data_IF_637047447442
#
_entry.id   IF_637047447442
#
_cell.length_a   1.000
_cell.length_b   1.000
_cell.length_c   1.000
_cell.angle_alpha   90.00
_cell.angle_beta   90.00
_cell.angle_gamma   90.00
#
_symmetry.space_group_name_H-M   'P 1'
#
loop_
_entity.id
_entity.type
_entity.pdbx_description
1 polymer ?
#
# COMPACT_ATOMS: atom_id res chain seq x y z
N UNK A 1 -39.07 62.34 -55.90
CA UNK A 1 -39.98 61.59 -55.93
C UNK A 1 -39.69 60.22 -55.97
N UNK A 2 -39.38 58.50 -55.14
CA UNK A 2 -38.91 58.37 -53.87
C UNK A 2 -37.91 57.96 -52.89
N UNK A 3 -37.32 58.57 -51.91
CA UNK A 3 -36.71 57.30 -50.89
C UNK A 3 -36.03 55.99 -51.24
N UNK A 4 -34.97 56.63 -50.90
CA UNK A 4 -33.86 55.11 -50.22
C UNK A 4 -34.33 54.62 -49.02
N UNK A 5 -34.40 53.13 -48.71
CA UNK A 5 -34.67 52.49 -47.65
C UNK A 5 -32.74 51.90 -47.70
N UNK A 6 -32.19 52.32 -47.05
CA UNK A 6 -30.98 50.96 -46.48
C UNK A 6 -31.36 49.94 -45.43
N UNK A 7 -30.86 48.83 -45.51
CA UNK A 7 -30.57 47.79 -44.73
C UNK A 7 -29.75 47.67 -44.42
N UNK A 8 -29.77 48.16 -42.54
CA UNK A 8 -28.59 48.10 -41.50
C UNK A 8 -28.14 46.78 -41.40
N UNK A 9 -27.01 46.29 -42.10
CA UNK A 9 -26.43 44.84 -41.09
C UNK A 9 -25.98 44.97 -39.37
N UNK A 10 -27.05 44.42 -38.94
CA UNK A 10 -26.27 44.81 -37.06
C UNK A 10 -24.92 43.79 -37.20
N UNK A 11 -23.94 44.30 -36.76
CA UNK A 11 -22.42 43.68 -36.21
C UNK A 11 -22.83 42.43 -34.96
N UNK A 12 -22.36 41.04 -35.45
CA UNK A 12 -22.48 40.04 -34.37
C UNK A 12 -21.65 40.05 -33.53
N UNK A 13 -21.73 40.83 -32.45
CA UNK A 13 -20.68 41.08 -30.97
C UNK A 13 -21.03 40.04 -29.86
N UNK A 14 -21.66 38.95 -30.15
CA UNK A 14 -21.56 38.22 -28.74
C UNK A 14 -20.92 36.95 -28.75
N UNK A 15 -19.59 36.72 -29.31
CA UNK A 15 -19.02 35.51 -30.01
C UNK A 15 -17.93 35.80 -28.17
N UNK A 16 -17.04 36.27 -28.29
CA UNK A 16 -15.78 36.79 -27.24
C UNK A 16 -16.13 36.57 -25.84
N UNK A 17 -17.25 37.27 -25.51
CA UNK A 17 -17.83 37.40 -24.09
C UNK A 17 -18.24 36.00 -23.53
N UNK A 18 -19.13 35.35 -24.29
CA UNK A 18 -19.43 34.20 -23.63
C UNK A 18 -18.44 32.92 -23.56
N UNK A 19 -17.49 33.18 -24.79
CA UNK A 19 -15.72 32.19 -24.56
C UNK A 19 -15.51 32.37 -23.36
N UNK A 20 -14.86 33.73 -23.27
CA UNK A 20 -14.36 34.10 -22.04
C UNK A 20 -15.35 33.85 -20.55
N UNK A 21 -16.51 33.82 -20.53
CA UNK A 21 -17.27 33.38 -19.70
C UNK A 21 -17.19 32.00 -18.86
N UNK A 22 -16.91 31.31 -20.09
CA UNK A 22 -17.42 29.59 -20.55
C UNK A 22 -15.81 29.38 -20.29
N UNK A 23 -14.75 29.93 -20.07
CA UNK A 23 -13.47 29.46 -19.81
C UNK A 23 -13.18 29.59 -18.34
N UNK A 24 -13.47 30.99 -17.80
CA UNK A 24 -13.33 31.15 -16.37
C UNK A 24 -14.15 30.54 -15.59
N UNK A 25 -15.60 30.15 -16.09
CA UNK A 25 -17.01 28.81 -15.28
C UNK A 25 -16.15 27.39 -15.38
N UNK A 26 -15.68 27.28 -16.83
CA UNK A 26 -14.73 25.63 -16.70
C UNK A 26 -13.78 25.68 -15.39
N UNK A 27 -12.60 26.97 -15.57
CA UNK A 27 -11.76 26.97 -14.52
C UNK A 27 -12.39 26.86 -13.23
N UNK A 28 -13.34 27.54 -12.58
CA UNK A 28 -13.74 27.57 -11.31
C UNK A 28 -14.39 26.28 -11.16
N UNK A 29 -15.09 25.22 -11.95
CA UNK A 29 -15.69 23.90 -11.52
C UNK A 29 -14.22 22.84 -11.68
N UNK A 30 -12.85 23.37 -12.76
CA UNK A 30 -12.46 22.36 -12.27
C UNK A 30 -11.11 22.57 -10.81
N UNK A 31 -11.56 23.82 -10.85
CA UNK A 31 -11.14 23.84 -9.17
C UNK A 31 -11.18 23.80 -8.06
N UNK A 32 -12.71 23.37 -8.08
CA UNK A 32 -13.44 22.68 -7.46
C UNK A 32 -13.63 21.19 -7.22
N UNK A 33 -13.69 20.77 -8.19
CA UNK A 33 -13.47 19.18 -8.46
C UNK A 33 -12.26 18.26 -8.62
N UNK A 34 -11.65 18.84 -7.86
CA UNK A 34 -10.35 17.96 -6.36
C UNK A 34 -11.40 17.51 -5.89
N UNK A 35 -12.29 16.38 -6.14
CA UNK A 35 -12.83 15.51 -5.74
C UNK A 35 -11.99 14.29 -4.84
N UNK A 36 -11.84 14.87 -3.48
CA UNK A 36 -11.42 14.16 -2.29
C UNK A 36 -10.88 12.12 -3.09
N UNK A 37 -9.69 11.86 -3.68
CA UNK A 37 -10.04 10.29 -4.18
C UNK A 37 -10.22 9.33 -2.94
N UNK A 38 -11.35 9.00 -2.42
CA UNK A 38 -11.50 8.00 -1.44
C UNK A 38 -10.95 6.96 -1.62
N UNK A 39 -9.53 7.11 -2.03
CA UNK A 39 -8.89 5.48 -2.13
C UNK A 39 -9.09 4.87 -0.58
N UNK A 40 -8.92 3.69 -1.36
CA UNK A 40 -9.10 2.68 0.01
C UNK A 40 -8.06 2.73 0.85
N UNK A 41 -7.89 2.18 2.36
CA UNK A 41 -6.52 2.55 2.98
C UNK A 41 -6.83 3.05 4.67
N UNK A 42 -7.71 3.97 4.57
CA UNK A 42 -8.25 4.55 6.02
C UNK A 42 -7.72 3.73 7.51
N UNK A 43 -7.39 4.51 8.02
CA UNK A 43 -6.57 4.29 9.36
C UNK A 43 -6.98 2.89 10.38
N UNK A 44 -8.52 2.55 9.83
CA UNK A 44 -9.06 1.03 9.93
C UNK A 44 -8.93 0.14 9.65
N UNK A 45 -8.21 0.43 8.13
CA UNK A 45 -7.54 -0.64 7.42
C UNK A 45 -5.86 -1.52 7.18
N UNK A 46 -5.45 -0.50 8.42
CA UNK A 46 -4.19 -0.71 9.01
C UNK A 46 -3.94 -0.93 10.10
N UNK A 47 -3.40 -2.22 9.77
CA UNK A 47 -2.86 -2.88 11.54
C UNK A 47 -1.29 -2.88 11.45
N UNK A 48 -0.90 -1.54 12.68
CA UNK A 48 0.58 -1.29 13.26
C UNK A 48 1.20 -2.43 14.09
N UNK A 49 2.41 -2.70 13.69
CA UNK A 49 3.30 -3.41 14.21
C UNK A 49 4.44 -2.56 15.16
N UNK A 50 4.30 -3.09 16.52
CA UNK A 50 5.16 -2.14 17.45
C UNK A 50 6.22 -3.10 18.33
N UNK A 51 7.85 -3.21 17.97
CA UNK A 51 8.52 -3.76 18.97
C UNK A 51 8.21 -2.91 20.26
N UNK A 52 7.97 -3.12 21.60
CA UNK A 52 7.82 -2.90 22.74
C UNK A 52 8.95 -2.93 23.56
N UNK A 53 10.67 -3.43 22.59
CA UNK A 53 11.28 -3.92 23.13
C UNK A 53 12.48 -2.86 23.02
N UNK A 54 12.16 -2.13 21.94
CA UNK A 54 12.51 -0.96 21.34
C UNK A 54 11.74 0.76 21.75
N UNK A 55 12.52 1.59 21.92
CA UNK A 55 12.32 2.73 22.75
C UNK A 55 11.48 3.68 20.75
N UNK A 56 12.72 3.32 19.82
CA UNK A 56 12.57 4.26 18.64
C UNK A 56 11.35 3.35 17.69
N UNK A 57 10.84 2.20 17.88
CA UNK A 57 9.71 1.42 17.39
C UNK A 57 8.34 2.07 17.74
N UNK A 58 8.86 2.43 19.69
CA UNK A 58 7.63 2.72 20.10
C UNK A 58 7.30 4.12 19.68
N UNK A 59 8.34 4.87 19.38
CA UNK A 59 8.35 6.24 19.30
C UNK A 59 7.83 6.84 17.61
N UNK A 60 7.87 5.69 17.29
CA UNK A 60 7.54 5.97 15.31
C UNK A 60 6.07 5.10 15.82
N UNK A 61 6.02 4.64 16.03
CA UNK A 61 4.77 3.76 15.67
C UNK A 61 3.55 5.40 16.48
N UNK A 62 4.01 5.84 17.83
CA UNK A 62 3.36 6.96 18.24
C UNK A 62 3.39 7.91 17.64
N UNK A 63 4.00 7.89 16.82
CA UNK A 63 3.86 9.25 15.93
C UNK A 63 3.14 8.76 14.68
N UNK A 64 3.50 7.69 13.98
CA UNK A 64 2.04 7.27 12.99
C UNK A 64 0.80 7.28 12.86
N UNK A 65 0.42 6.80 14.23
CA UNK A 65 -0.77 6.40 15.15
C UNK A 65 -1.24 7.75 15.59
N UNK A 66 -0.39 8.93 15.97
CA UNK A 66 -1.13 10.24 15.96
C UNK A 66 -1.51 11.24 14.97
N UNK A 67 -0.76 10.69 14.07
CA UNK A 67 -0.58 11.48 12.65
C UNK A 67 -2.38 10.57 11.60
N UNK A 68 -2.52 10.07 12.26
CA UNK A 68 -3.58 8.56 11.11
C UNK A 68 -4.93 8.80 11.84
N UNK A 69 -4.76 8.72 13.30
CA UNK A 69 -5.53 8.24 14.09
C UNK A 69 -6.08 6.85 14.14
N UNK A 70 -5.21 5.69 14.14
CA UNK A 70 -5.10 4.18 14.03
C UNK A 70 -5.88 3.84 14.81
N UNK A 71 -6.92 3.06 14.92
CA UNK A 71 -7.98 2.79 16.22
C UNK A 71 -6.74 1.74 16.81
N UNK A 72 -6.66 1.74 18.50
CA UNK A 72 -6.51 0.37 19.18
C UNK A 72 -6.37 -0.73 19.06
N UNK A 73 -7.24 -0.83 18.74
CA UNK A 73 -7.56 -2.91 17.75
C UNK A 73 -6.71 -2.99 16.93
N UNK A 74 -6.63 -2.07 16.26
CA UNK A 74 -5.36 -2.36 14.77
C UNK A 74 -4.12 -2.12 15.60
N UNK A 75 -3.23 -1.95 16.84
CA UNK A 75 -1.93 -2.15 17.42
C UNK A 75 -1.88 -3.38 17.82
N UNK A 76 -0.49 -4.09 17.29
CA UNK A 76 -0.10 -5.13 17.73
C UNK A 76 1.42 -5.34 18.55
N UNK A 77 1.33 -5.25 19.60
CA UNK A 77 2.79 -5.45 20.10
C UNK A 77 3.52 -6.32 20.26
N UNK A 78 4.34 -6.88 19.25
CA UNK A 78 5.23 -7.71 19.07
C UNK A 78 6.93 -8.10 19.17
N UNK A 79 6.94 -8.50 20.37
CA UNK A 79 8.18 -8.28 21.03
C UNK A 79 9.49 -8.85 20.67
N UNK A 80 10.15 -8.32 19.50
CA UNK A 80 10.64 -8.80 18.94
C UNK A 80 11.97 -8.74 19.42
N UNK A 81 13.02 -9.52 19.44
CA UNK A 81 14.32 -9.93 19.71
C UNK A 81 15.68 -9.92 19.10
N UNK A 82 15.35 -9.98 17.64
CA UNK A 82 16.34 -10.17 16.72
C UNK A 82 16.82 -8.43 16.25
N UNK A 83 17.52 -8.71 15.67
CA UNK A 83 18.37 -8.25 14.77
C UNK A 83 17.43 -6.95 14.06
N UNK A 84 17.45 -5.38 13.70
CA UNK A 84 16.80 -4.51 12.70
C UNK A 84 17.72 -4.99 10.99
N UNK A 85 18.81 -5.77 10.71
CA UNK A 85 19.10 -5.54 9.67
C UNK A 85 18.58 -6.80 8.80
N UNK A 86 18.90 -8.60 9.51
CA UNK A 86 18.27 -9.44 8.60
C UNK A 86 17.63 -10.62 9.52
N UNK A 87 16.81 -11.48 9.46
CA UNK A 87 16.50 -12.44 10.21
C UNK A 87 16.27 -13.85 9.02
N UNK A 88 16.41 -15.17 9.22
CA UNK A 88 15.67 -16.69 8.67
C UNK A 88 14.23 -16.15 8.33
N UNK A 89 14.09 -17.06 7.17
CA UNK A 89 12.78 -16.90 6.92
C UNK A 89 11.88 -17.59 7.32
N UNK A 90 12.29 -18.87 8.54
CA UNK A 90 12.03 -20.00 9.61
C UNK A 90 11.45 -19.29 10.43
N UNK A 91 12.43 -17.89 10.69
CA UNK A 91 12.20 -17.29 12.17
C UNK A 91 11.22 -15.99 11.71
N UNK A 92 10.98 -15.52 10.65
CA UNK A 92 10.48 -14.76 10.03
C UNK A 92 8.90 -15.08 10.13
N UNK A 93 8.66 -16.42 9.62
CA UNK A 93 7.38 -17.57 9.55
C UNK A 93 7.07 -17.56 10.96
N UNK A 94 7.51 -17.14 11.95
CA UNK A 94 7.66 -18.05 13.12
C UNK A 94 7.05 -17.28 13.90
N UNK A 95 8.13 -16.10 14.05
CA UNK A 95 8.37 -15.20 15.31
C UNK A 95 7.67 -14.21 14.40
N UNK A 96 7.25 -13.65 13.42
CA UNK A 96 6.73 -12.29 12.70
C UNK A 96 4.96 -12.59 12.14
N UNK A 97 4.87 -13.46 10.88
CA UNK A 97 4.01 -13.62 10.52
C UNK A 97 2.97 -14.43 10.71
N UNK A 98 3.38 -15.67 11.65
CA UNK A 98 2.00 -15.77 12.36
C UNK A 98 1.60 -15.01 13.36
N UNK A 99 1.91 -14.55 13.97
CA UNK A 99 2.10 -14.16 15.54
C UNK A 99 0.60 -13.03 14.98
N UNK A 100 1.19 -12.17 13.61
CA UNK A 100 0.72 -11.30 13.15
C UNK A 100 -0.75 -11.60 12.59
N UNK A 101 -0.71 -12.25 11.65
CA UNK A 101 -2.20 -13.69 11.41
C UNK A 101 -2.91 -14.06 12.69
N UNK A 102 -2.41 -14.36 13.25
CA UNK A 102 -2.97 -15.00 14.54
C UNK A 102 -3.97 -13.60 15.34
N UNK A 103 -3.14 -12.66 15.24
CA UNK A 103 -3.72 -11.47 16.23
C UNK A 103 -4.50 -10.62 15.51
N UNK A 104 -4.47 -10.85 14.32
CA UNK A 104 -5.50 -10.28 13.11
C UNK A 104 -6.89 -11.27 13.16
N UNK A 105 -6.98 -12.17 13.09
CA UNK A 105 -8.08 -13.25 13.05
C UNK A 105 -8.69 -13.20 14.41
N UNK A 106 -8.01 -13.14 15.89
CA UNK A 106 -8.17 -13.16 16.94
C UNK A 106 -9.02 -12.14 17.21
N UNK A 107 -9.02 -11.13 16.37
CA UNK A 107 -9.56 -9.95 16.77
C UNK A 107 -10.45 -9.28 15.90
N UNK A 108 -10.79 -10.51 14.63
CA UNK A 108 -11.74 -10.68 13.47
C UNK A 108 -11.77 -9.56 13.05
N UNK A 109 -10.50 -8.78 12.38
CA UNK A 109 -9.95 -8.07 11.40
C UNK A 109 -9.77 -8.32 10.37
N UNK A 110 -9.67 -9.36 9.62
CA UNK A 110 -9.68 -9.85 8.58
C UNK A 110 -9.86 -9.16 7.81
N UNK A 111 -11.27 -9.29 8.15
CA UNK A 111 -12.80 -8.80 6.45
C UNK A 111 -12.02 -6.95 6.30
N UNK A 112 -11.35 -6.73 7.61
CA UNK A 112 -11.02 -5.00 7.71
C UNK A 112 -9.66 -4.30 7.60
N UNK A 113 -8.39 -5.44 7.81
CA UNK A 113 -7.10 -5.03 7.49
C UNK A 113 -6.85 -5.50 6.12
N UNK A 114 -6.20 -4.04 5.31
CA UNK A 114 -5.39 -4.28 3.89
C UNK A 114 -4.58 -3.97 3.93
N UNK A 115 -3.61 -3.47 5.48
CA UNK A 115 -2.22 -2.81 5.33
C UNK A 115 -1.49 -3.77 6.29
N UNK A 116 -0.58 -3.87 6.16
CA UNK A 116 0.35 -4.17 7.56
C UNK A 116 1.40 -2.90 7.72
N UNK A 117 1.51 -2.47 8.73
CA UNK A 117 2.38 -1.49 9.25
C UNK A 117 3.65 -1.29 10.05
N UNK A 118 4.82 -2.05 9.51
CA UNK A 118 5.51 -2.50 10.77
C UNK A 118 6.42 -0.82 11.45
N UNK A 119 6.45 -0.82 12.20
CA UNK A 119 7.14 0.38 13.02
C UNK A 119 8.50 0.35 12.63
N UNK A 120 9.53 0.25 13.43
CA UNK A 120 10.84 0.27 13.13
C UNK A 120 11.80 -0.95 14.50
N UNK A 121 12.79 -1.35 14.15
CA UNK A 121 13.42 -2.21 14.80
C UNK A 121 12.93 -3.89 14.87
N UNK A 122 12.59 -3.99 13.13
CA UNK A 122 11.98 -4.98 12.68
C UNK A 122 12.88 -4.86 11.80
N UNK A 123 13.51 -6.71 11.04
CA UNK A 123 14.46 -7.19 10.08
C UNK A 123 13.83 -6.97 9.02
N UNK A 124 14.73 -5.85 8.10
CA UNK A 124 14.41 -5.35 6.72
C UNK A 124 14.52 -6.44 5.85
N UNK A 125 15.59 -7.30 5.93
CA UNK A 125 16.09 -8.34 4.66
C UNK A 125 15.42 -9.65 5.42
N UNK A 126 14.79 -10.63 4.60
CA UNK A 126 15.01 -12.27 5.32
C UNK A 126 15.59 -13.12 4.57
N UNK A 127 16.40 -13.51 4.77
CA UNK A 127 17.38 -14.49 4.04
C UNK A 127 16.80 -16.03 4.52
N UNK A 128 16.55 -16.49 3.26
CA UNK A 128 16.09 -18.04 2.64
C UNK A 128 16.90 -18.59 1.89
N UNK A 129 17.97 -18.60 2.12
CA UNK A 129 19.00 -19.77 1.63
C UNK A 129 18.81 -21.11 1.98
N UNK A 130 18.88 -21.10 3.11
CA UNK A 130 18.01 -22.35 3.48
C UNK A 130 16.68 -23.42 2.79
N UNK A 131 16.11 -22.62 1.98
CA UNK A 131 14.84 -22.89 1.20
C UNK A 131 15.43 -23.22 -0.13
N UNK A 132 16.24 -22.85 -0.16
CA UNK A 132 16.78 -22.55 -2.38
C UNK A 132 17.46 -24.49 -2.35
N UNK A 133 16.69 -25.05 -3.54
CA UNK A 133 17.43 -26.45 -4.10
C UNK A 133 18.57 -26.12 -4.00
N UNK A 134 19.87 -27.14 -4.65
CA UNK A 134 21.10 -26.76 -4.71
C UNK A 134 21.37 -26.11 -5.93
N UNK A 135 20.81 -26.02 -6.90
CA UNK A 135 20.71 -25.54 -8.19
C UNK A 135 20.25 -24.13 -8.55
N UNK A 136 18.92 -23.50 -7.39
CA UNK A 136 19.08 -22.32 -7.19
C UNK A 136 19.43 -21.64 -6.49
N UNK A 137 20.24 -22.44 -5.66
CA UNK A 137 21.44 -21.58 -4.94
C UNK A 137 22.93 -21.31 -6.08
N UNK A 138 23.04 -22.00 -6.40
CA UNK A 138 23.96 -21.63 -7.47
C UNK A 138 23.90 -20.29 -8.70
N UNK A 139 22.41 -19.94 -8.91
CA UNK A 139 21.92 -18.86 -9.60
C UNK A 139 21.81 -17.50 -8.82
N UNK A 140 21.34 -17.40 -7.53
CA UNK A 140 20.80 -16.44 -6.38
C UNK A 140 22.12 -16.33 -5.68
N UNK A 141 23.05 -14.99 -6.04
CA UNK A 141 24.19 -14.67 -5.38
C UNK A 141 23.85 -13.80 -4.02
N UNK A 142 22.31 -13.82 -3.73
CA UNK A 142 21.94 -13.05 -2.23
C UNK A 142 20.88 -13.18 -2.19
N UNK A 143 20.24 -14.61 -1.71
CA UNK A 143 19.24 -15.59 -1.63
C UNK A 143 18.32 -14.94 -0.82
N UNK A 144 17.92 -13.46 -0.35
CA UNK A 144 17.15 -12.76 0.40
C UNK A 144 15.63 -11.72 -0.05
N UNK A 145 14.88 -11.36 0.62
CA UNK A 145 13.50 -11.11 0.14
C UNK A 145 13.44 -9.89 1.88
N UNK A 146 13.08 -8.39 0.92
CA UNK A 146 12.51 -7.45 1.87
C UNK A 146 11.06 -8.14 2.73
N UNK A 147 11.13 -7.99 3.88
CA UNK A 147 10.05 -8.13 5.08
C UNK A 147 8.90 -7.69 4.50
N UNK A 148 8.56 -6.76 4.05
CA UNK A 148 7.28 -6.34 3.32
C UNK A 148 7.05 -7.46 2.37
N UNK A 149 7.54 -7.74 1.23
CA UNK A 149 7.48 -8.31 0.16
C UNK A 149 6.95 -9.63 0.48
N UNK A 150 7.61 -10.10 1.74
CA UNK A 150 7.34 -11.37 1.97
C UNK A 150 5.68 -11.10 2.87
N UNK A 151 5.92 -10.26 3.42
CA UNK A 151 4.55 -10.02 4.10
C UNK A 151 3.31 -9.88 3.29
N UNK A 152 3.49 -9.52 2.23
CA UNK A 152 2.70 -9.41 0.88
C UNK A 152 2.50 -10.71 0.48
N UNK A 153 3.30 -11.53 0.38
CA UNK A 153 3.27 -13.49 -0.06
C UNK A 153 2.53 -14.03 0.92
N UNK A 154 1.78 -13.49 2.12
CA UNK A 154 2.12 -14.84 3.46
C UNK A 154 1.07 -15.69 2.83
N UNK A 155 0.26 -15.64 2.35
CA UNK A 155 -0.48 -17.17 1.66
C UNK A 155 -0.04 -17.85 0.96
N UNK A 156 1.20 -17.33 -0.16
CA UNK A 156 1.83 -18.07 -0.87
C UNK A 156 3.30 -19.31 -0.14
N UNK A 157 3.40 -18.00 1.33
CA UNK A 157 3.88 -18.64 2.54
C UNK A 157 3.61 -20.40 2.96
N UNK A 158 2.42 -20.04 2.86
CA UNK A 158 1.74 -21.28 3.23
C UNK A 158 1.36 -22.52 2.41
N UNK A 159 1.69 -22.49 1.10
CA UNK A 159 1.58 -23.32 0.33
C UNK A 159 2.71 -24.35 -0.09
N UNK A 160 3.88 -24.19 0.77
CA UNK A 160 4.52 -24.94 0.18
C UNK A 160 6.03 -24.39 0.07
N UNK A 161 7.57 -25.33 0.28
CA UNK A 161 8.39 -24.69 -0.03
C UNK A 161 8.76 -23.81 -1.40
N UNK A 162 9.29 -22.52 -1.52
CA UNK A 162 9.72 -21.78 -2.64
C UNK A 162 8.45 -21.50 -4.01
N UNK A 163 6.81 -21.63 -3.44
CA UNK A 163 6.35 -21.55 -4.30
C UNK A 163 6.26 -20.00 -4.60
N UNK A 164 6.37 -18.62 -3.25
CA UNK A 164 6.33 -17.44 -3.21
C UNK A 164 7.66 -17.18 -3.97
N UNK A 165 8.50 -17.76 -4.59
CA UNK A 165 9.89 -17.25 -5.58
C UNK A 165 9.45 -17.44 -6.89
N UNK A 166 8.42 -17.83 -7.11
CA UNK A 166 7.93 -17.78 -9.05
C UNK A 166 7.63 -16.30 -8.85
N UNK A 167 8.26 -16.16 -10.13
CA UNK A 167 7.78 -14.52 -10.85
C UNK A 167 6.07 -14.05 -10.79
N UNK A 168 5.44 -15.69 -11.30
CA UNK A 168 3.69 -15.76 -11.19
C UNK A 168 3.28 -16.06 -9.59
N UNK A 169 3.99 -15.78 -8.10
CA UNK A 169 3.42 -15.74 -7.05
C UNK A 169 2.43 -15.01 -6.58
N UNK A 170 2.31 -13.93 -7.44
CA UNK A 170 1.40 -12.57 -7.36
C UNK A 170 -0.01 -12.74 -8.35
N UNK A 171 -1.01 -13.63 -7.99
CA UNK A 171 -1.66 -13.61 -8.52
C UNK A 171 -2.89 -12.42 -8.43
N UNK A 172 -2.77 -11.27 -7.34
CA UNK A 172 -3.13 -10.00 -7.32
C UNK A 172 -2.94 -9.20 -8.55
N UNK A 173 -2.01 -9.65 -9.39
CA UNK A 173 -1.20 -8.65 -10.74
C UNK A 173 -1.52 -9.74 -11.57
N UNK A 174 -2.75 -8.48 -12.43
CA UNK A 174 -3.00 -9.27 -13.57
C UNK A 174 -2.54 -9.13 -14.85
N UNK A 175 -2.14 -10.30 -15.68
CA UNK A 175 -1.36 -9.61 -17.29
C UNK A 175 -2.60 -9.03 -17.77
N UNK A 176 -1.78 -8.28 -18.74
CA UNK A 176 -3.06 -7.46 -19.52
C UNK A 176 -3.05 -8.00 -20.82
N UNK A 177 -4.12 -8.15 -21.19
CA UNK A 177 -4.98 -8.68 -22.69
C UNK A 177 -4.16 -7.92 -23.75
N UNK A 178 -4.58 -8.84 -25.10
CA UNK A 178 -3.29 -8.87 -26.50
C UNK A 178 -3.10 -6.84 -26.82
N UNK A 179 -4.13 -6.06 -26.16
CA UNK A 179 -4.23 -4.78 -26.54
C UNK A 179 -3.17 -3.84 -25.46
N UNK A 180 -2.76 -4.72 -24.68
CA UNK A 180 -2.06 -3.79 -23.49
C UNK A 180 -2.28 -3.41 -22.18
N UNK A 181 -3.83 -3.80 -21.86
CA UNK A 181 -4.53 -2.89 -21.06
C UNK A 181 -5.58 -4.48 -20.12
N UNK A 182 -5.42 -4.15 -19.07
CA UNK A 182 -6.28 -5.52 -18.24
C UNK A 182 -7.81 -5.58 -18.11
N UNK A 183 -8.48 -6.22 -18.44
CA UNK A 183 -9.47 -6.21 -19.15
C UNK A 183 -10.43 -6.07 -17.98
N UNK A 184 -10.14 -5.93 -16.67
CA UNK A 184 -11.20 -5.23 -15.51
C UNK A 184 -9.79 -4.75 -14.72
N UNK A 185 -10.03 -3.98 -13.87
CA UNK A 185 -9.65 -2.88 -12.90
C UNK A 185 -9.97 -2.82 -11.30
N UNK A 186 -9.44 -3.90 -10.18
CA UNK A 186 -9.52 -3.75 -9.03
C UNK A 186 -8.95 -3.35 -8.64
N UNK A 187 -9.18 -2.65 -7.02
CA UNK A 187 -8.95 -1.83 -5.86
C UNK A 187 -8.34 -2.79 -5.10
N UNK A 188 -7.26 -3.22 -4.65
CA UNK A 188 -6.66 -3.91 -3.70
C UNK A 188 -7.45 -4.22 -2.01
N UNK A 189 -7.88 -4.90 -1.98
CA UNK A 189 -8.98 -5.65 -0.10
C UNK A 189 -8.33 -6.57 -0.10
N UNK A 190 -7.56 -6.82 1.14
CA UNK A 190 -7.04 -7.82 1.76
C UNK A 190 -7.94 -8.93 2.35
N UNK A 191 -8.95 -9.02 2.29
CA UNK A 191 -10.11 -9.85 2.46
C UNK A 191 -10.57 -10.88 0.89
N UNK A 192 -10.13 -10.18 -0.25
CA UNK A 192 -9.93 -10.73 -1.54
C UNK A 192 -9.32 -11.90 -1.37
N UNK A 193 -9.90 -13.03 -1.89
CA UNK A 193 -9.66 -13.92 -2.49
C UNK A 193 -9.20 -14.18 -4.19
N UNK A 194 -7.85 -14.70 -4.40
CA UNK A 194 -7.54 -14.43 -5.99
C UNK A 194 -7.20 -16.21 -6.69
N UNK A 195 -7.51 -16.56 -7.37
CA UNK A 195 -7.44 -17.83 -7.95
C UNK A 195 -6.28 -17.71 -9.16
N UNK A 196 -5.62 -18.83 -9.82
CA UNK A 196 -4.25 -18.60 -10.31
C UNK A 196 -4.54 -18.15 -11.28
N UNK A 197 -5.32 -17.58 -11.82
CA UNK A 197 -5.17 -16.85 -13.27
C UNK A 197 -5.65 -15.29 -13.40
N UNK A 198 -5.51 -14.47 -11.53
CA UNK A 198 -5.80 -13.46 -10.74
C UNK A 198 -7.53 -13.47 -11.44
N UNK A 199 -8.59 -14.24 -11.01
CA UNK A 199 -9.84 -14.11 -10.51
C UNK A 199 -10.20 -13.71 -9.27
N UNK A 200 -11.03 -13.02 -9.05
CA UNK A 200 -11.25 -12.48 -7.91
C UNK A 200 -12.64 -13.94 -7.54
N UNK A 201 -11.91 -13.94 -6.21
CA UNK A 201 -13.26 -15.41 -5.52
C UNK A 201 -13.63 -15.04 -4.86
N UNK A 202 -14.84 -15.36 -4.64
CA UNK A 202 -15.93 -14.59 -3.51
C UNK A 202 -15.75 -15.44 -2.23
N UNK A 203 -14.88 -16.56 -2.24
CA UNK A 203 -14.51 -17.44 -1.18
C UNK A 203 -13.12 -18.03 -1.22
N UNK A 204 -12.46 -18.01 -0.61
CA UNK A 204 -11.26 -19.06 -0.70
C UNK A 204 -10.13 -18.39 -1.21
N UNK A 205 -9.35 -18.80 -2.45
CA UNK A 205 -8.28 -18.61 -3.02
C UNK A 205 -6.91 -17.75 -2.25
N UNK A 206 -6.13 -17.33 -2.60
CA UNK A 206 -4.66 -16.91 -2.48
C UNK A 206 -4.97 -15.59 -1.71
N UNK A 207 -4.75 -15.09 -0.44
CA UNK A 207 -4.70 -13.83 0.27
C UNK A 207 -3.54 -12.87 0.30
N UNK A 208 -3.44 -11.77 -0.25
CA UNK A 208 -2.20 -11.10 -0.48
C UNK A 208 -2.44 -10.10 1.04
N UNK A 209 -1.55 -9.56 1.47
CA UNK A 209 -1.04 -8.46 2.53
C UNK A 209 -0.22 -7.16 2.34
N UNK A 210 -0.57 -6.37 1.61
CA UNK A 210 0.58 -5.23 1.48
C UNK A 210 1.28 -4.56 2.92
N UNK A 211 2.67 -4.45 2.90
CA UNK A 211 2.92 -3.88 4.10
C UNK A 211 4.38 -2.86 3.60
N UNK A 212 4.47 -2.11 4.46
CA UNK A 212 5.00 -0.91 4.93
C UNK A 212 6.07 -0.98 6.07
N UNK A 213 7.08 -0.41 6.33
CA UNK A 213 8.26 -0.18 6.79
C UNK A 213 8.32 1.41 7.27
N UNK A 214 7.55 2.10 8.57
CA UNK A 214 7.57 3.46 9.22
C UNK A 214 8.51 4.05 8.67
N UNK A 215 9.77 3.27 9.63
CA UNK A 215 10.94 3.83 9.28
C UNK A 215 12.03 3.21 9.72
N UNK A 216 13.13 2.89 9.37
CA UNK A 216 14.23 2.34 9.63
C UNK A 216 15.42 2.99 10.85
N UNK A 217 15.67 2.89 11.77
CA UNK A 217 16.64 3.66 12.84
C UNK A 217 17.67 2.88 12.90
N UNK A 218 18.11 1.68 12.77
CA UNK A 218 19.19 1.19 13.05
C UNK A 218 20.71 1.82 12.16
N UNK A 219 21.58 1.88 12.78
CA UNK A 219 22.84 1.89 11.59
C UNK A 219 23.04 3.04 11.68
N UNK A 220 23.06 3.75 10.41
CA UNK A 220 23.42 4.60 8.99
C UNK A 220 21.98 5.63 8.71
N UNK A 221 21.19 4.79 9.22
CA UNK A 221 20.01 4.87 8.28
C UNK A 221 18.77 6.53 9.17
N UNK A 222 17.56 6.58 9.48
CA UNK A 222 17.33 8.01 9.82
C UNK A 222 17.12 8.02 11.19
N UNK A 223 17.02 9.08 11.91
CA UNK A 223 16.35 9.32 13.52
C UNK A 223 15.45 9.32 13.27
N UNK A 224 14.92 9.27 14.74
CA UNK A 224 13.25 8.91 14.98
C UNK A 224 12.60 10.03 14.72
N UNK A 225 13.44 11.62 15.23
CA UNK A 225 12.80 13.17 14.52
C UNK A 225 12.64 12.58 12.83
N UNK A 226 13.67 12.72 12.35
CA UNK A 226 13.63 12.55 10.57
C UNK A 226 12.08 11.95 10.23
N UNK A 227 12.15 10.72 10.66
CA UNK A 227 11.07 9.26 10.25
C UNK A 227 9.71 10.15 11.07
N UNK A 228 9.92 10.74 12.24
CA UNK A 228 8.49 11.49 12.67
C UNK A 228 8.46 12.81 11.91
N UNK A 229 9.13 13.35 11.44
CA UNK A 229 8.61 14.59 10.42
C UNK A 229 8.23 14.44 9.07
N UNK A 230 8.88 13.21 8.31
CA UNK A 230 8.35 12.31 7.46
C UNK A 230 6.91 11.89 7.19
N UNK A 231 6.37 11.16 8.15
CA UNK A 231 5.52 11.08 8.42
C UNK A 231 4.04 12.10 8.91
N UNK A 232 4.63 13.03 9.32
CA UNK A 232 4.00 14.15 9.35
C UNK A 232 3.69 15.01 8.30
N UNK A 233 4.71 15.07 7.44
CA UNK A 233 4.89 15.31 6.41
C UNK A 233 4.38 15.04 5.03
N UNK A 234 4.04 13.50 5.21
CA UNK A 234 2.67 12.77 4.23
C UNK A 234 1.79 13.14 4.87
N UNK A 235 1.06 12.92 5.80
CA UNK A 235 -0.36 13.28 6.57
C UNK A 235 -0.58 14.19 5.81
N UNK A 236 -0.16 15.51 6.26
CA UNK A 236 -0.24 17.13 5.55
C UNK A 236 -0.51 17.04 3.96
N UNK A 237 -0.22 15.85 2.86
CA UNK A 237 -0.10 16.15 1.90
C UNK A 237 -1.17 15.26 0.95
N UNK A 238 -1.57 14.46 2.09
CA UNK A 238 -2.53 13.23 1.65
C UNK A 238 -4.08 13.46 1.53
N UNK A 239 -4.18 15.20 2.13
CA UNK A 239 -5.66 15.90 2.40
C UNK A 239 -6.90 15.16 3.02
N UNK A 240 -6.20 14.30 3.73
CA UNK A 240 -7.11 13.65 5.09
C UNK A 240 -7.12 14.14 6.28
#
# INVERSE_FOLDING_TARGET
MPRFTSVLRRPWLGGRRRRAVCRTVCALVLATAAAHGLAGGGPENVFVVVNPSSADSLAVANAFVACRDVPPINIFMLPWKGGGESTSIEVFRREIIAPIIRAIDARRLSGQIDCIAYSSDFPVRVDFTAELSPELAKRDTFPSAALTGLTMLYGALQGGPVSWLDPESNDYYRLPAANGVPDTTLGFRGWYGWGQRGELLEAGGTRYLPAVMLGVTSGKANSVREVAAYLRSSAAADGT
#
